data_IF_006865240872
#
_entry.id   IF_006865240872
#
_cell.length_a   1.000
_cell.length_b   1.000
_cell.length_c   1.000
_cell.angle_alpha   90.00
_cell.angle_beta   90.00
_cell.angle_gamma   90.00
#
_symmetry.space_group_name_H-M   'P 1'
#
loop_
_entity.id
_entity.type
_entity.pdbx_description
1 polymer ?
#
# COMPACT_ATOMS: atom_id res chain seq x y z
N UNK A 1 13.98 4.84 -13.50
CA UNK A 1 12.59 5.36 -13.03
C UNK A 1 12.98 5.21 -11.31
N UNK A 2 12.31 5.65 -10.20
CA UNK A 2 12.12 6.09 -9.22
C UNK A 2 10.90 4.30 -8.86
N UNK A 3 11.65 4.37 -7.90
CA UNK A 3 11.20 3.08 -6.89
C UNK A 3 10.74 3.03 -5.63
N UNK A 4 9.54 3.54 -4.57
CA UNK A 4 9.19 3.48 -3.48
C UNK A 4 8.93 2.41 -3.24
N UNK A 5 8.89 2.16 -2.09
CA UNK A 5 8.25 1.18 -1.76
C UNK A 5 7.41 1.16 0.07
N UNK A 6 6.27 1.32 0.20
CA UNK A 6 5.13 1.85 1.43
C UNK A 6 5.26 0.64 2.57
N UNK A 7 6.12 1.57 3.50
CA UNK A 7 6.86 0.06 4.57
C UNK A 7 6.27 -0.13 5.44
N UNK A 8 6.20 -0.84 6.05
CA UNK A 8 5.69 -1.19 7.58
C UNK A 8 6.80 -2.03 8.36
N UNK A 9 8.11 -1.63 8.78
CA UNK A 9 8.94 -2.52 9.23
C UNK A 9 8.01 -3.87 10.10
N UNK A 10 7.02 -3.59 10.77
CA UNK A 10 6.32 -4.51 11.80
C UNK A 10 6.04 -5.30 11.32
N UNK A 11 5.27 -5.30 9.69
CA UNK A 11 4.86 -6.42 8.89
C UNK A 11 5.89 -7.37 7.84
N UNK A 12 5.82 -8.21 8.46
CA UNK A 12 7.09 -10.14 8.07
C UNK A 12 6.62 -9.26 6.07
N UNK A 13 5.86 -9.54 5.66
CA UNK A 13 5.67 -9.28 4.33
C UNK A 13 6.24 -7.96 3.84
N UNK A 14 6.11 -6.68 4.20
CA UNK A 14 7.32 -5.75 4.04
C UNK A 14 8.23 -5.94 4.31
N UNK A 15 9.08 -6.89 5.36
CA UNK A 15 10.29 -6.77 4.98
C UNK A 15 10.82 -8.05 4.48
N UNK A 16 10.12 -8.76 4.00
CA UNK A 16 10.25 -9.91 2.68
C UNK A 16 10.26 -9.26 1.85
N UNK A 17 9.05 -8.30 1.01
CA UNK A 17 9.12 -7.88 -0.18
C UNK A 17 10.51 -6.42 -0.08
N UNK A 18 10.99 -5.67 0.65
CA UNK A 18 12.09 -5.46 1.10
C UNK A 18 13.17 -5.93 0.39
N UNK A 19 13.78 -7.03 1.41
CA UNK A 19 14.50 -8.12 1.37
C UNK A 19 14.45 -8.43 -0.20
N UNK A 20 14.02 -8.95 -0.70
CA UNK A 20 13.37 -8.90 -2.17
C UNK A 20 14.16 -8.22 -3.22
N UNK A 21 13.28 -6.33 -3.38
CA UNK A 21 13.71 -6.00 -4.43
C UNK A 21 15.69 -5.51 -3.86
N UNK A 22 15.99 -5.94 -2.48
CA UNK A 22 17.49 -5.46 -2.24
C UNK A 22 18.48 -6.36 -2.91
N UNK A 23 17.86 -7.66 -2.96
CA UNK A 23 18.32 -9.16 -3.65
C UNK A 23 18.78 -8.83 -5.44
N UNK A 24 17.62 -8.32 -5.65
CA UNK A 24 17.54 -8.06 -6.95
C UNK A 24 18.28 -6.59 -7.40
N UNK A 25 18.74 -6.60 -6.44
CA UNK A 25 19.69 -5.20 -6.86
C UNK A 25 18.92 -3.70 -7.04
N UNK A 26 17.33 -3.81 -6.36
CA UNK A 26 16.71 -2.66 -6.38
C UNK A 26 16.82 -1.75 -5.01
N UNK A 27 17.41 -0.67 -5.24
CA UNK A 27 17.52 0.27 -4.02
C UNK A 27 16.50 1.37 -3.87
N UNK A 28 14.84 0.78 -2.93
CA UNK A 28 13.80 1.88 -3.34
C UNK A 28 14.07 2.83 -2.23
N UNK A 29 13.39 3.89 -2.60
CA UNK A 29 13.09 4.55 -1.24
C UNK A 29 12.07 3.76 -0.37
N UNK A 30 12.52 4.15 1.15
CA UNK A 30 11.58 3.07 1.89
C UNK A 30 10.82 4.57 2.42
N UNK A 31 9.30 4.32 2.18
CA UNK A 31 8.34 5.03 2.66
C UNK A 31 7.64 4.58 3.87
N UNK A 32 7.94 5.11 5.44
CA UNK A 32 7.12 4.56 6.46
C UNK A 32 6.08 5.11 6.52
N UNK A 33 4.70 5.00 5.69
CA UNK A 33 3.43 5.45 5.84
C UNK A 33 2.85 5.78 6.69
N UNK A 34 3.42 5.04 8.02
CA UNK A 34 2.22 5.01 9.62
C UNK A 34 3.13 6.39 10.32
N UNK A 35 4.13 6.46 9.49
CA UNK A 35 4.17 8.26 10.32
C UNK A 35 4.64 9.00 9.42
N UNK A 36 4.54 8.89 7.95
CA UNK A 36 4.46 9.92 6.75
C UNK A 36 3.47 9.13 6.08
N UNK A 37 2.12 9.49 6.66
CA UNK A 37 1.15 9.41 5.87
C UNK A 37 0.43 9.47 4.52
N UNK A 38 0.55 8.85 3.12
CA UNK A 38 -0.09 9.51 2.30
C UNK A 38 -1.20 10.62 2.19
N UNK A 39 -1.20 11.43 1.23
CA UNK A 39 -2.31 11.92 0.73
C UNK A 39 -3.69 11.36 0.05
N UNK A 40 -4.36 11.91 0.29
CA UNK A 40 -5.71 11.27 -0.61
C UNK A 40 -5.43 11.33 -2.25
N UNK A 41 -4.92 12.48 -2.67
CA UNK A 41 -4.09 12.41 -3.81
C UNK A 41 -3.60 11.04 -4.82
N UNK A 42 -2.57 11.12 -3.10
CA UNK A 42 -1.97 9.98 -3.70
C UNK A 42 -1.93 8.18 -3.75
N UNK A 43 -3.17 8.43 -2.52
CA UNK A 43 -4.36 6.95 -2.90
C UNK A 43 -4.72 6.51 -3.69
N UNK A 44 -5.39 7.71 -4.36
CA UNK A 44 -6.14 7.82 -5.73
C UNK A 44 -5.25 7.31 -6.99
N UNK A 45 -4.09 7.81 -6.38
CA UNK A 45 -3.47 7.54 -7.74
C UNK A 45 -2.82 6.26 -7.70
N UNK A 46 -2.45 5.60 -6.50
CA UNK A 46 -1.93 4.57 -5.81
C UNK A 46 -3.29 3.15 -6.04
N UNK A 47 -4.07 3.54 -6.04
CA UNK A 47 -5.00 2.56 -5.93
C UNK A 47 -5.55 2.21 -7.80
N UNK A 48 -5.11 3.42 -8.25
CA UNK A 48 -5.51 3.46 -9.90
C UNK A 48 -4.33 2.48 -10.43
N UNK A 49 -3.26 2.47 -10.16
CA UNK A 49 -2.17 2.16 -10.65
C UNK A 49 -2.11 0.39 -10.26
N UNK A 50 -2.46 0.18 -8.90
CA UNK A 50 -2.55 -1.05 -8.24
C UNK A 50 -3.98 -1.75 -9.21
N UNK A 51 -4.98 -1.06 -10.17
CA UNK A 51 -6.03 -1.60 -10.74
C UNK A 51 -7.05 -2.37 -9.85
N UNK A 52 -7.16 -1.74 -8.32
CA UNK A 52 -8.16 -2.19 -7.58
C UNK A 52 -9.18 -1.33 -7.27
N UNK A 53 -10.23 -1.37 -5.93
CA UNK A 53 -11.06 -0.31 -5.64
C UNK A 53 -10.31 -0.29 -3.86
N UNK A 54 -11.13 1.32 -3.71
CA UNK A 54 -10.22 1.55 -2.37
C UNK A 54 -10.78 0.72 -1.35
N UNK A 55 -11.99 -0.41 -1.36
CA UNK A 55 -12.59 -1.41 -0.50
C UNK A 55 -10.98 -2.12 -0.53
N UNK A 56 -10.67 -2.72 -1.73
CA UNK A 56 -9.68 -4.14 -1.80
C UNK A 56 -8.14 -3.22 -0.98
N UNK A 57 -8.35 -2.11 -1.12
CA UNK A 57 -6.85 -1.43 0.00
C UNK A 57 -6.93 -1.80 1.08
N UNK A 58 -8.10 -1.60 2.28
CA UNK A 58 -8.79 -1.69 3.05
C UNK A 58 -8.23 -3.00 4.34
N UNK A 59 -7.35 -2.96 4.94
CA UNK A 59 -7.27 -3.88 6.04
C UNK A 59 -8.24 -3.71 7.11
N UNK A 60 -9.44 -5.24 6.58
CA UNK A 60 -10.51 -4.86 7.36
C UNK A 60 -10.96 -5.78 8.65
N UNK A 61 -8.91 -6.49 9.07
CA UNK A 61 -9.15 -6.95 10.42
C UNK A 61 -8.52 -6.17 11.41
N UNK A 62 -8.25 -4.97 10.40
CA UNK A 62 -8.02 -3.93 11.88
C UNK A 62 -8.91 -3.20 13.16
N UNK A 63 -9.05 -3.27 14.21
CA UNK A 63 -9.77 -2.81 15.00
C UNK A 63 -10.54 -1.13 14.73
N UNK A 64 -9.62 -0.53 14.32
CA UNK A 64 -10.47 1.13 13.56
C UNK A 64 -10.89 0.82 12.96
N UNK A 65 -10.79 -0.33 12.06
CA UNK A 65 -12.01 -0.72 11.00
C UNK A 65 -13.55 -0.54 11.31
N UNK A 66 -13.51 -1.78 12.30
CA UNK A 66 -15.11 -1.96 13.32
C UNK A 66 -15.31 -0.66 13.61
N UNK A 67 -14.69 0.25 14.03
CA UNK A 67 -15.14 1.19 15.21
C UNK A 67 -15.84 2.61 13.84
N UNK A 68 -15.44 2.54 12.59
CA UNK A 68 -15.42 3.55 11.40
C UNK A 68 -17.13 3.01 10.81
N UNK A 69 -17.29 1.46 11.09
CA UNK A 69 -18.41 1.43 10.30
C UNK A 69 -18.64 1.39 8.96
N UNK A 70 -17.44 0.93 8.37
CA UNK A 70 -17.21 1.31 7.01
C UNK A 70 -17.71 -0.38 5.98
N UNK A 71 -18.32 0.09 5.03
CA UNK A 71 -18.59 -1.25 4.40
C UNK A 71 -17.81 -1.12 3.35
N UNK A 72 -18.25 -2.37 2.29
CA UNK A 72 -18.13 -2.54 0.69
C UNK A 72 -18.87 -1.17 -0.09
N UNK A 73 -20.15 -0.70 0.33
CA UNK A 73 -21.12 0.11 -0.15
C UNK A 73 -20.65 0.94 0.46
N UNK A 74 -19.82 1.86 1.64
CA UNK A 74 -19.52 2.87 1.87
C UNK A 74 -19.27 3.58 0.12
N UNK A 75 -19.19 4.78 -0.06
CA UNK A 75 -18.81 5.87 -1.16
C UNK A 75 -17.21 5.88 -1.04
N UNK A 76 -16.30 5.74 -1.77
CA UNK A 76 -14.93 5.67 -2.23
C UNK A 76 -14.29 6.88 -1.86
N UNK A 77 -15.19 8.04 -1.68
CA UNK A 77 -14.38 8.91 -1.32
C UNK A 77 -14.00 8.78 0.19
N UNK A 78 -14.75 8.27 1.24
CA UNK A 78 -15.48 7.90 2.35
C UNK A 78 -14.15 6.80 2.76
N UNK A 79 -13.69 5.80 2.00
CA UNK A 79 -12.94 5.05 2.05
C UNK A 79 -11.41 5.50 2.03
N UNK A 80 -11.36 6.28 0.84
CA UNK A 80 -9.91 6.71 0.66
C UNK A 80 -9.52 8.18 2.19
N UNK A 81 -10.55 8.71 1.86
CA UNK A 81 -10.48 9.74 3.78
C UNK A 81 -10.24 8.78 4.63
N UNK A 82 -10.93 7.50 5.06
CA UNK A 82 -10.72 6.23 6.17
C UNK A 82 -8.90 6.15 6.01
N UNK A 83 -8.58 6.07 4.93
CA UNK A 83 -7.17 5.35 4.66
C UNK A 83 -6.27 6.65 5.05
N UNK A 84 -6.49 7.49 4.64
CA UNK A 84 -5.75 8.96 4.76
C UNK A 84 -5.67 9.27 6.44
N UNK A 85 -6.53 9.18 7.04
CA UNK A 85 -6.71 9.40 8.41
C UNK A 85 -6.59 7.96 9.68
N UNK A 86 -6.05 7.15 8.97
CA UNK A 86 -6.01 6.00 9.87
C UNK A 86 -5.01 5.18 8.88
N UNK A 87 -3.73 5.67 8.83
CA UNK A 87 -2.60 5.01 7.43
C UNK A 87 -2.62 3.74 8.03
N UNK A 88 -2.56 2.97 9.19
CA UNK A 88 -3.19 1.32 9.55
C UNK A 88 -3.73 0.17 8.78
N UNK A 89 -4.76 0.89 8.23
CA UNK A 89 -5.76 0.22 7.65
C UNK A 89 -5.41 0.47 5.87
N UNK A 90 -3.91 0.90 5.32
CA UNK A 90 -3.64 0.39 4.15
C UNK A 90 -2.90 -0.79 3.95
N UNK A 91 -3.49 -1.88 3.12
CA UNK A 91 -2.93 -3.20 3.08
C UNK A 91 -1.22 -2.71 2.57
N UNK A 92 -0.22 -3.49 2.71
CA UNK A 92 1.47 -3.10 2.63
C UNK A 92 1.89 -4.43 2.22
N UNK A 93 2.80 -4.74 1.78
CA UNK A 93 3.62 -3.64 1.74
C UNK A 93 3.05 -3.29 0.35
N UNK A 94 3.25 -2.02 -0.32
CA UNK A 94 2.89 -1.39 -1.84
C UNK A 94 4.53 -1.05 -2.58
N UNK A 95 4.39 -1.34 -3.55
CA UNK A 95 5.67 -0.80 -3.90
C UNK A 95 5.11 -0.07 -5.49
N UNK A 96 5.89 0.98 -5.69
CA UNK A 96 5.36 1.89 -6.74
C UNK A 96 6.64 1.84 -7.60
N UNK A 97 7.09 1.78 -9.13
CA UNK A 97 7.93 2.33 -9.87
C UNK A 97 7.90 2.63 -11.01
N UNK A 98 7.70 3.38 -11.40
CA UNK A 98 7.33 4.98 -12.56
C UNK A 98 5.92 5.00 -12.34
N UNK A 99 5.63 4.61 -12.77
CA UNK A 99 3.86 4.55 -13.32
C UNK A 99 2.95 3.22 -12.88
N UNK A 100 3.62 2.45 -12.78
CA UNK A 100 3.04 1.10 -12.31
C UNK A 100 3.26 0.66 -10.75
N UNK A 101 2.32 0.27 -10.42
CA UNK A 101 2.28 0.00 -8.48
C UNK A 101 2.03 -1.97 -8.74
N UNK A 102 2.29 -2.29 -7.50
CA UNK A 102 2.25 -3.65 -7.02
C UNK A 102 2.03 -4.30 -5.99
N UNK A 103 1.48 -4.44 -5.32
CA UNK A 103 1.13 -5.27 -4.28
C UNK A 103 2.07 -6.23 -3.41
N UNK A 104 2.97 -6.16 -2.35
CA UNK A 104 4.05 -7.48 -2.37
C UNK A 104 3.19 -8.48 -1.64
N UNK A 105 2.01 -9.23 -1.90
CA UNK A 105 1.38 -10.10 -0.72
C UNK A 105 0.97 -11.17 -2.29
N UNK A 106 1.85 -12.61 -2.67
CA UNK A 106 3.25 -12.81 -2.22
C UNK A 106 4.15 -11.45 -2.38
N UNK A 107 5.62 -11.58 -1.50
CA UNK A 107 6.42 -10.78 -1.97
C UNK A 107 6.59 -10.65 -2.97
N UNK A 108 6.74 -11.50 -3.84
CA UNK A 108 7.29 -11.86 -5.40
C UNK A 108 6.11 -11.13 -6.38
N UNK A 109 4.90 -10.34 -5.71
CA UNK A 109 4.10 -10.23 -6.94
C UNK A 109 5.07 -8.49 -7.58
N UNK A 110 5.72 -8.36 -6.61
CA UNK A 110 5.86 -6.49 -7.28
C UNK A 110 7.02 -6.76 -8.25
N UNK A 111 7.84 -8.12 -8.58
CA UNK A 111 8.62 -8.59 -9.15
C UNK A 111 8.23 -7.88 -11.02
N UNK A 112 6.95 -7.88 -11.09
CA UNK A 112 6.60 -7.98 -12.55
C UNK A 112 6.56 -5.94 -12.71
N UNK A 113 7.02 -5.95 -11.91
CA UNK A 113 7.27 -3.84 -12.00
C UNK A 113 8.38 -3.75 -12.49
N UNK A 114 9.06 -4.62 -13.00
CA UNK A 114 10.73 -4.70 -13.42
C UNK A 114 11.34 -5.69 -14.64
N UNK A 115 9.71 -5.97 -14.82
CA UNK A 115 10.53 -7.00 -16.22
C UNK A 115 9.51 -6.52 -17.35
#
# INVERSE_FOLDING_TARGET
>A
MATTIWHNPRCSKSRQTLALLEEQGVDPVIRRYLEDAPTEAELVEVIDQLGITPWELLRRTEAIFKTLGLTKNSPDGELITALQQHPILIERPIVVHGNAAAMGRPPEQVMSLFH
#
